data_IF_525631529417
#
_entry.id   IF_525631529417
#
_cell.length_a   1.000
_cell.length_b   1.000
_cell.length_c   1.000
_cell.angle_alpha   90.00
_cell.angle_beta   90.00
_cell.angle_gamma   90.00
#
_symmetry.space_group_name_H-M   'P 1'
#
loop_
_entity.id
_entity.type
_entity.pdbx_description
1 polymer ?
#
# COMPACT_ATOMS: atom_id res chain seq x y z
N UNK A 1 28.48 -19.97 -13.48
CA UNK A 1 27.94 -20.34 -12.74
C UNK A 1 27.45 -19.21 -11.55
N UNK A 2 26.80 -19.14 -11.30
CA UNK A 2 25.69 -18.36 -10.48
C UNK A 2 26.37 -18.33 -8.56
N UNK A 3 27.02 -17.21 -8.05
CA UNK A 3 26.82 -17.45 -6.64
C UNK A 3 25.89 -17.36 -5.70
N UNK A 4 24.65 -16.75 -6.26
CA UNK A 4 22.91 -16.80 -6.42
C UNK A 4 22.24 -17.87 -5.33
N UNK A 5 21.57 -17.55 -4.24
CA UNK A 5 20.81 -18.86 -3.97
C UNK A 5 19.83 -19.07 -5.70
N UNK A 6 19.09 -20.98 -5.24
CA UNK A 6 18.44 -21.06 -7.02
C UNK A 6 17.67 -20.04 -6.84
N UNK A 7 16.98 -19.70 -5.40
CA UNK A 7 15.10 -19.05 -5.69
C UNK A 7 15.45 -17.66 -6.42
N UNK A 8 17.00 -16.82 -6.33
CA UNK A 8 17.20 -15.75 -6.70
C UNK A 8 17.38 -15.81 -7.89
N UNK A 9 17.76 -16.98 -8.64
CA UNK A 9 18.18 -16.99 -9.82
C UNK A 9 17.22 -16.93 -10.66
N UNK A 10 16.12 -17.88 -10.41
CA UNK A 10 14.94 -18.18 -10.81
C UNK A 10 13.85 -17.27 -11.35
N UNK A 11 13.40 -16.24 -9.83
CA UNK A 11 12.43 -15.15 -9.61
C UNK A 11 13.03 -14.24 -10.35
N UNK A 12 11.96 -13.21 -11.04
CA UNK A 12 11.84 -12.12 -11.25
C UNK A 12 11.45 -10.88 -10.37
N UNK A 13 12.49 -10.32 -10.20
CA UNK A 13 12.52 -9.22 -9.36
C UNK A 13 11.40 -8.36 -9.49
N UNK A 14 10.78 -7.59 -8.48
CA UNK A 14 9.38 -6.53 -8.37
C UNK A 14 10.14 -5.20 -9.85
N UNK A 15 9.12 -5.08 -10.42
CA UNK A 15 8.95 -3.99 -11.78
C UNK A 15 8.48 -2.85 -11.09
N UNK A 16 9.11 -1.82 -10.33
CA UNK A 16 8.35 -0.53 -9.69
C UNK A 16 7.52 0.16 -10.85
N UNK A 17 6.73 0.71 -11.24
CA UNK A 17 6.11 1.72 -12.01
C UNK A 17 6.78 2.62 -12.81
N UNK A 18 6.76 2.60 -13.99
CA UNK A 18 7.44 3.99 -14.60
C UNK A 18 7.89 5.26 -14.46
N UNK A 19 9.10 5.63 -13.88
CA UNK A 19 9.30 7.19 -13.86
C UNK A 19 9.90 8.15 -15.02
N UNK A 20 9.03 9.17 -14.68
CA UNK A 20 9.34 9.88 -15.55
C UNK A 20 10.82 10.75 -15.53
N UNK A 21 11.30 10.91 -17.08
CA UNK A 21 12.75 11.28 -16.94
C UNK A 21 12.59 12.73 -16.14
N UNK A 22 13.53 13.58 -15.15
CA UNK A 22 13.54 15.04 -15.08
C UNK A 22 13.58 15.60 -15.94
N UNK A 23 12.45 17.14 -16.04
CA UNK A 23 12.06 17.94 -16.98
C UNK A 23 11.13 17.30 -17.86
N UNK A 24 10.37 16.38 -17.31
CA UNK A 24 9.54 15.75 -18.75
C UNK A 24 8.56 16.31 -18.23
N UNK A 25 7.23 17.25 -18.68
CA UNK A 25 6.19 17.17 -18.74
C UNK A 25 5.21 16.20 -18.79
N UNK A 26 5.56 15.38 -17.96
CA UNK A 26 4.46 14.20 -17.92
C UNK A 26 3.93 14.07 -16.73
N UNK A 27 2.31 13.56 -16.75
CA UNK A 27 1.24 14.07 -15.47
C UNK A 27 1.39 12.54 -15.40
N UNK A 28 1.70 11.85 -13.76
CA UNK A 28 2.31 11.08 -13.00
C UNK A 28 0.81 10.31 -12.59
N UNK A 29 0.34 9.08 -12.75
CA UNK A 29 -1.13 8.94 -12.15
C UNK A 29 -1.06 6.73 -12.19
N UNK A 30 0.41 6.47 -12.21
CA UNK A 30 0.68 5.38 -12.06
C UNK A 30 1.24 4.46 -10.86
N UNK A 31 1.77 5.45 -9.52
CA UNK A 31 2.35 4.94 -8.73
C UNK A 31 1.44 5.15 -7.16
N UNK A 32 -0.14 5.93 -6.89
CA UNK A 32 -0.50 6.39 -6.24
C UNK A 32 0.19 6.92 -5.10
N UNK A 33 1.20 8.19 -6.15
CA UNK A 33 1.63 9.11 -5.16
C UNK A 33 0.49 10.41 -4.75
N UNK A 34 0.65 11.07 -3.50
CA UNK A 34 -0.46 12.32 -3.78
C UNK A 34 0.00 12.93 -4.42
N UNK A 35 -0.90 13.57 -5.21
CA UNK A 35 -0.65 14.99 -6.09
C UNK A 35 -0.61 16.49 -5.46
N UNK A 36 -0.58 16.64 -4.31
CA UNK A 36 -0.37 17.70 -3.33
C UNK A 36 0.52 17.36 -2.44
N UNK A 37 1.42 18.49 -2.08
CA UNK A 37 2.68 18.04 -1.20
C UNK A 37 2.35 17.98 0.70
N UNK A 38 3.28 17.47 0.63
CA UNK A 38 3.15 17.66 2.07
C UNK A 38 2.77 18.28 3.35
N UNK A 39 2.37 18.55 4.77
CA UNK A 39 2.08 19.11 5.75
C UNK A 39 3.13 20.17 5.93
N UNK A 40 3.17 21.40 5.73
CA UNK A 40 4.31 22.76 6.18
C UNK A 40 4.93 22.87 6.94
N UNK A 41 4.63 21.67 8.20
CA UNK A 41 4.58 21.65 9.51
C UNK A 41 6.06 19.94 9.40
N UNK A 42 5.87 19.30 8.44
CA UNK A 42 7.18 18.40 7.83
C UNK A 42 8.39 18.96 7.18
N UNK A 43 8.14 20.44 7.07
CA UNK A 43 9.11 20.86 6.21
C UNK A 43 9.86 21.67 7.16
N UNK A 44 9.03 22.18 8.25
CA UNK A 44 9.51 22.67 9.47
C UNK A 44 10.57 21.94 9.68
N UNK A 45 9.64 20.56 10.60
CA UNK A 45 11.05 19.62 11.17
C UNK A 45 12.03 19.15 10.27
N UNK A 46 12.05 18.50 8.94
CA UNK A 46 12.91 18.59 8.55
C UNK A 46 13.90 18.94 8.46
N UNK A 47 14.12 20.89 8.51
CA UNK A 47 14.80 21.90 8.70
C UNK A 47 15.24 21.98 10.20
N UNK A 48 14.44 21.57 11.43
CA UNK A 48 15.10 21.54 12.80
C UNK A 48 15.74 20.25 12.68
N UNK A 49 15.81 18.72 12.20
CA UNK A 49 16.69 17.62 12.28
C UNK A 49 18.06 17.88 11.29
N UNK A 50 17.93 19.48 10.26
CA UNK A 50 19.10 19.19 9.31
C UNK A 50 20.07 20.60 10.23
N UNK A 51 19.36 21.37 11.23
CA UNK A 51 19.68 22.13 12.15
C UNK A 51 20.79 21.41 13.41
N UNK A 52 20.36 20.53 13.51
CA UNK A 52 20.85 19.88 14.78
C UNK A 52 22.01 18.88 14.18
N UNK A 53 21.95 18.65 12.50
CA UNK A 53 22.93 17.97 12.30
C UNK A 53 23.01 16.57 12.42
N UNK A 54 23.32 15.85 11.14
CA UNK A 54 23.63 14.40 11.25
C UNK A 54 24.99 13.29 11.26
N UNK A 55 25.28 13.99 12.16
CA UNK A 55 26.77 13.47 12.46
C UNK A 55 26.45 12.20 13.97
N UNK A 56 24.87 11.96 13.95
CA UNK A 56 24.91 11.32 15.18
C UNK A 56 23.54 10.19 14.52
N UNK A 57 23.87 8.85 15.59
CA UNK A 57 22.76 7.66 14.66
C UNK A 57 21.02 8.50 15.80
N UNK A 58 20.30 8.05 14.62
CA UNK A 58 18.86 8.32 15.40
C UNK A 58 18.44 7.19 16.56
N UNK A 59 17.19 8.04 16.94
CA UNK A 59 16.74 6.79 17.90
C UNK A 59 16.30 6.05 17.50
N UNK A 60 16.88 4.54 17.72
CA UNK A 60 16.57 2.98 17.19
C UNK A 60 15.09 3.08 16.72
N UNK A 61 14.22 3.31 17.90
CA UNK A 61 12.52 2.95 17.97
C UNK A 61 11.84 3.64 17.15
N UNK A 62 12.17 5.07 17.16
CA UNK A 62 11.52 6.23 16.56
C UNK A 62 10.50 6.51 17.56
N UNK A 63 10.83 6.59 18.74
CA UNK A 63 9.86 6.69 20.05
C UNK A 63 8.93 8.01 19.92
N UNK A 64 9.38 9.14 19.54
CA UNK A 64 8.68 10.18 19.24
C UNK A 64 7.61 9.97 18.29
N UNK A 65 7.78 9.67 17.28
CA UNK A 65 6.69 8.98 16.39
C UNK A 65 5.75 7.93 17.07
N UNK A 66 6.31 6.99 17.70
CA UNK A 66 5.60 5.87 18.42
C UNK A 66 4.38 6.90 19.57
N UNK A 67 5.00 7.36 20.07
CA UNK A 67 4.20 8.46 21.18
C UNK A 67 2.73 8.61 20.43
N UNK A 68 3.46 9.71 19.92
CA UNK A 68 2.38 10.65 18.49
C UNK A 68 1.22 9.69 18.29
N UNK A 69 1.56 8.49 17.17
CA UNK A 69 0.66 7.60 16.26
C UNK A 69 -0.19 6.90 17.44
N UNK A 70 0.90 6.22 18.54
CA UNK A 70 -0.03 5.92 19.51
C UNK A 70 -1.34 6.66 20.21
N UNK A 71 -1.14 7.97 20.35
CA UNK A 71 -2.29 8.85 20.90
C UNK A 71 -2.95 8.54 20.05
N UNK A 72 -2.90 9.13 18.31
CA UNK A 72 -3.83 9.22 17.38
C UNK A 72 -4.37 8.38 17.13
N UNK A 73 -4.03 7.13 17.29
CA UNK A 73 -4.61 5.80 16.72
C UNK A 73 -5.02 4.72 17.79
N UNK A 74 -4.78 5.40 19.02
CA UNK A 74 -5.94 4.91 20.56
C UNK A 74 -5.29 3.61 20.85
N UNK A 75 -3.96 3.48 20.51
CA UNK A 75 -3.01 2.28 20.99
C UNK A 75 -2.05 2.37 21.93
N UNK A 76 -1.49 1.30 22.83
CA UNK A 76 -0.10 1.70 23.23
C UNK A 76 1.22 2.05 22.20
N UNK A 77 1.92 2.72 22.73
CA UNK A 77 3.15 3.17 21.68
C UNK A 77 4.37 1.96 21.49
N UNK A 78 3.84 1.17 22.55
CA UNK A 78 5.15 0.09 22.79
C UNK A 78 4.33 -1.80 21.77
N UNK A 79 3.06 -1.12 21.18
CA UNK A 79 2.19 -1.66 20.08
C UNK A 79 2.61 -1.51 18.75
N UNK A 80 3.84 -0.73 18.61
CA UNK A 80 4.03 0.11 17.10
C UNK A 80 5.21 -0.27 16.73
N UNK A 81 6.01 -0.53 15.77
CA UNK A 81 7.08 -0.72 15.50
C UNK A 81 7.30 0.03 14.23
N UNK A 82 7.96 0.74 13.74
CA UNK A 82 8.61 1.28 12.43
C UNK A 82 9.67 1.45 11.57
N UNK A 83 9.21 1.44 10.42
CA UNK A 83 10.16 0.76 9.45
C UNK A 83 10.49 1.87 8.15
N UNK A 84 11.31 1.71 7.07
CA UNK A 84 11.45 2.26 6.16
C UNK A 84 10.64 1.76 4.92
N UNK A 85 10.00 2.51 5.01
CA UNK A 85 8.13 2.18 4.57
C UNK A 85 7.41 1.16 4.91
N UNK A 86 6.26 0.50 4.49
CA UNK A 86 5.65 -0.18 4.61
C UNK A 86 6.36 -1.55 3.96
N UNK A 87 6.72 -1.46 3.02
CA UNK A 87 7.66 -2.28 2.43
C UNK A 87 8.87 -3.64 3.12
N UNK A 88 9.64 -2.53 4.03
CA UNK A 88 10.09 -3.15 5.26
C UNK A 88 9.38 -3.79 6.08
N UNK A 89 8.30 -3.12 7.04
CA UNK A 89 7.32 -3.93 7.71
C UNK A 89 7.10 -5.46 6.95
N UNK A 90 6.73 -5.28 6.10
CA UNK A 90 6.06 -6.90 5.19
C UNK A 90 6.99 -8.00 5.16
N UNK A 91 8.56 -7.06 4.81
CA UNK A 91 9.89 -7.78 4.98
C UNK A 91 10.17 -8.80 6.03
N UNK A 92 9.77 -7.86 6.90
CA UNK A 92 10.41 -7.97 8.50
C UNK A 92 9.00 -9.08 9.05
N UNK A 93 7.90 -8.83 8.29
CA UNK A 93 7.07 -9.99 9.02
C UNK A 93 6.98 -11.60 8.32
N UNK A 94 7.18 -11.33 7.00
CA UNK A 94 7.65 -12.64 6.02
C UNK A 94 8.74 -13.01 6.52
N UNK A 95 10.02 -12.38 7.14
CA UNK A 95 11.25 -13.03 7.71
C UNK A 95 10.66 -14.24 8.86
N UNK A 96 9.94 -13.21 9.69
CA UNK A 96 9.76 -13.17 11.34
C UNK A 96 8.70 -14.92 11.19
N UNK A 97 8.00 -14.95 10.35
CA UNK A 97 6.83 -16.13 10.44
C UNK A 97 6.95 -17.23 9.38
N UNK A 98 7.74 -16.77 8.48
CA UNK A 98 8.31 -17.78 7.05
C UNK A 98 9.13 -18.23 6.67
N UNK A 99 9.73 -19.35 6.91
CA UNK A 99 10.57 -20.26 6.54
C UNK A 99 10.36 -20.85 5.28
N UNK A 100 12.26 -21.16 4.46
CA UNK A 100 11.90 -21.73 3.62
C UNK A 100 10.79 -23.05 3.40
N UNK A 101 10.12 -23.47 2.41
CA UNK A 101 9.40 -24.38 2.15
C UNK A 101 8.22 -24.08 2.76
N UNK A 102 7.99 -22.84 3.42
CA UNK A 102 6.84 -22.79 4.09
C UNK A 102 5.91 -21.85 3.35
N UNK A 103 4.34 -21.55 3.53
CA UNK A 103 3.25 -21.19 2.85
C UNK A 103 2.73 -20.28 3.66
N UNK A 104 3.07 -19.02 2.62
CA UNK A 104 2.55 -17.44 2.57
C UNK A 104 1.01 -17.39 1.41
N UNK A 105 -0.27 -16.89 2.30
CA UNK A 105 -1.31 -16.84 1.92
C UNK A 105 -1.88 -15.36 0.94
N UNK A 106 -2.40 -15.38 0.02
CA UNK A 106 -2.69 -13.77 -0.70
C UNK A 106 -4.01 -13.51 -1.27
N UNK A 107 -4.87 -12.69 -1.28
CA UNK A 107 -5.59 -12.41 -2.08
C UNK A 107 -5.14 -12.69 -3.86
N UNK A 108 -6.21 -13.10 -4.53
CA UNK A 108 -5.98 -12.66 -6.45
C UNK A 108 -6.80 -11.96 -6.82
N UNK A 109 -6.83 -10.67 -7.45
CA UNK A 109 -5.58 -9.97 -7.98
C UNK A 109 -5.28 -9.01 -6.73
N UNK A 110 -3.67 -9.09 -6.40
CA UNK A 110 -3.66 -8.01 -5.54
C UNK A 110 -2.14 -7.53 -5.59
N UNK A 111 -1.36 -7.21 -4.28
CA UNK A 111 -0.21 -6.21 -4.63
C UNK A 111 0.92 -7.07 -4.64
N UNK A 112 1.59 -7.04 -5.67
CA UNK A 112 2.47 -8.38 -6.23
C UNK A 112 4.02 -8.39 -5.36
N UNK A 113 4.22 -7.48 -4.58
CA UNK A 113 5.43 -8.05 -3.67
C UNK A 113 5.31 -8.82 -2.67
N UNK A 114 4.10 -9.38 -2.58
CA UNK A 114 3.71 -10.28 -1.55
C UNK A 114 4.35 -11.66 -1.58
N UNK A 115 3.94 -11.60 -3.19
CA UNK A 115 4.59 -13.06 -3.39
C UNK A 115 6.18 -12.93 -3.59
N UNK A 116 6.53 -11.68 -4.12
CA UNK A 116 7.93 -11.26 -4.61
C UNK A 116 8.83 -11.94 -2.76
N UNK A 117 8.08 -11.17 -2.08
CA UNK A 117 8.44 -11.72 -0.30
C UNK A 117 8.43 -12.87 -0.24
N UNK A 118 7.53 -14.25 -0.39
CA UNK A 118 7.37 -15.21 -0.46
C UNK A 118 8.74 -15.83 -1.03
N UNK A 119 8.93 -15.89 -2.81
CA UNK A 119 9.86 -16.29 -3.31
C UNK A 119 11.58 -15.65 -2.80
N UNK A 120 11.74 -14.40 -2.25
CA UNK A 120 13.12 -13.91 -1.45
C UNK A 120 13.66 -15.05 -0.79
N UNK A 121 12.41 -15.43 0.00
CA UNK A 121 12.45 -16.21 1.30
C UNK A 121 12.45 -17.85 1.46
N UNK A 122 12.27 -18.08 -0.37
CA UNK A 122 12.14 -19.98 -0.46
C UNK A 122 10.92 -20.22 0.03
N UNK A 123 10.02 -19.48 0.31
CA UNK A 123 8.61 -20.03 0.29
C UNK A 123 7.40 -20.05 -0.80
N UNK A 124 6.46 -20.87 -0.33
CA UNK A 124 5.59 -20.87 -1.42
C UNK A 124 4.48 -19.61 -1.07
N UNK A 125 3.94 -19.55 -2.41
CA UNK A 125 2.72 -18.54 -2.38
C UNK A 125 1.69 -19.18 -2.95
N UNK A 126 0.26 -19.08 -2.03
CA UNK A 126 -1.04 -19.52 -2.53
C UNK A 126 -1.48 -18.30 -2.77
N UNK A 127 -2.19 -18.15 -3.87
CA UNK A 127 -2.91 -16.62 -4.21
C UNK A 127 -4.28 -17.57 -3.90
N UNK A 128 -5.32 -17.05 -3.63
CA UNK A 128 -6.88 -17.52 -3.16
C UNK A 128 -7.42 -15.83 -4.22
N UNK A 129 -8.38 -16.23 -4.88
CA UNK A 129 -9.40 -15.16 -5.99
C UNK A 129 -10.18 -14.68 -5.24
N UNK A 130 -10.16 -13.49 -5.30
CA UNK A 130 -11.61 -12.95 -5.00
C UNK A 130 -12.59 -13.09 -5.93
N UNK A 131 -13.48 -13.31 -5.55
CA UNK A 131 -15.28 -13.17 -6.66
C UNK A 131 -15.60 -12.42 -7.97
N UNK A 132 -16.24 -11.86 -7.58
CA UNK A 132 -16.44 -10.87 -9.16
C UNK A 132 -17.02 -9.54 -7.96
N UNK A 133 -17.18 -9.59 -7.11
CA UNK A 133 -17.92 -8.88 -5.91
C UNK A 133 -16.46 -8.36 -5.39
N UNK A 134 -15.66 -8.63 -5.21
CA UNK A 134 -14.18 -8.90 -4.30
C UNK A 134 -14.02 -9.16 -3.32
N UNK A 135 -14.66 -10.07 -2.93
CA UNK A 135 -15.00 -10.61 -1.67
C UNK A 135 -14.11 -11.79 -1.57
N UNK A 136 -13.86 -12.76 -0.67
CA UNK A 136 -13.11 -13.65 -0.35
C UNK A 136 -14.17 -14.48 0.25
N UNK A 137 -13.68 -15.82 -0.12
CA UNK A 137 -14.48 -17.09 0.51
C UNK A 137 -13.79 -18.18 1.38
N UNK A 138 -14.38 -18.88 2.01
CA UNK A 138 -13.98 -19.95 2.88
C UNK A 138 -12.76 -20.31 2.62
N UNK A 139 -12.24 -20.59 1.37
CA UNK A 139 -11.14 -21.09 0.66
C UNK A 139 -9.89 -20.18 1.16
N UNK A 140 -10.18 -18.88 1.50
CA UNK A 140 -9.05 -17.75 2.27
C UNK A 140 -8.68 -18.05 3.48
N UNK A 141 -9.45 -18.81 4.43
CA UNK A 141 -9.39 -19.52 5.69
C UNK A 141 -9.40 -20.61 5.75
N UNK A 142 -9.13 -21.74 5.13
CA UNK A 142 -9.06 -22.91 5.14
C UNK A 142 -7.63 -23.27 5.80
N UNK A 143 -7.43 -24.21 6.82
CA UNK A 143 -5.92 -24.44 7.06
C UNK A 143 -5.31 -25.58 5.79
N UNK A 144 -4.25 -24.84 5.68
CA UNK A 144 -3.02 -25.87 4.21
C UNK A 144 -1.80 -26.14 5.42
N UNK A 145 -1.59 -27.19 4.68
CA UNK A 145 0.49 -27.68 5.26
C UNK A 145 1.31 -26.84 5.00
N UNK A 146 1.81 -26.06 6.13
CA UNK A 146 3.04 -25.35 6.17
C UNK A 146 2.30 -23.44 5.95
N UNK A 147 1.26 -23.34 6.22
CA UNK A 147 0.66 -21.70 5.97
C UNK A 147 1.04 -21.38 7.64
N UNK A 148 1.78 -20.31 7.44
CA UNK A 148 2.48 -19.63 8.00
C UNK A 148 2.05 -18.12 8.77
N UNK A 149 1.71 -17.53 7.33
CA UNK A 149 1.48 -15.97 7.22
C UNK A 149 0.44 -16.04 6.04
N UNK A 150 -0.77 -14.55 6.21
CA UNK A 150 -2.03 -14.70 5.23
C UNK A 150 -1.34 -13.01 5.68
N UNK A 151 -1.68 -12.43 4.06
CA UNK A 151 -1.46 -11.02 3.67
C UNK A 151 -3.00 -10.20 3.10
N UNK A 152 -3.76 -9.19 3.42
CA UNK A 152 -4.49 -8.67 3.02
C UNK A 152 -4.79 -7.45 2.95
N UNK A 153 -4.43 -6.87 1.41
CA UNK A 153 -4.48 -5.13 1.59
C UNK A 153 -5.79 -4.89 1.75
N UNK A 154 -5.97 -3.78 2.37
CA UNK A 154 -7.29 -3.38 2.74
C UNK A 154 -7.40 -1.68 2.92
N UNK A 155 -7.57 -1.44 1.86
CA UNK A 155 -8.32 -1.02 1.14
C UNK A 155 -7.16 -2.35 -0.10
N UNK A 156 -7.80 -3.00 -0.92
CA UNK A 156 -6.96 -3.35 -2.33
C UNK A 156 -6.33 -2.66 -2.85
N UNK A 157 -5.46 -2.94 -3.75
CA UNK A 157 -4.60 -2.97 -4.97
C UNK A 157 -4.63 -4.19 -5.76
N UNK A 158 -5.37 -4.11 -7.23
CA UNK A 158 -5.51 -3.00 -7.91
C UNK A 158 -6.86 -2.09 -7.86
N UNK A 159 -8.01 -2.92 -6.88
CA UNK A 159 -9.60 -2.38 -7.05
C UNK A 159 -10.00 -1.30 -5.94
N UNK A 160 -9.33 -1.54 -5.21
CA UNK A 160 -9.69 0.08 -4.53
C UNK A 160 -10.53 -0.48 -3.13
N UNK A 161 -11.17 -2.21 -3.99
CA UNK A 161 -11.94 -1.96 -2.58
C UNK A 161 -11.57 -2.48 -1.37
N UNK A 162 -12.43 -2.40 -0.46
CA UNK A 162 -12.48 -2.21 1.05
C UNK A 162 -13.47 -3.64 1.84
N UNK A 163 -12.91 -4.62 2.52
CA UNK A 163 -12.97 -5.27 3.21
C UNK A 163 -14.14 -4.66 4.98
N UNK A 164 -15.20 -4.83 5.04
CA UNK A 164 -15.41 -4.58 6.41
C UNK A 164 -14.71 -4.71 7.80
N UNK A 165 -14.16 -4.23 8.48
CA UNK A 165 -13.53 -4.77 9.49
C UNK A 165 -14.27 -5.60 10.80
N UNK A 166 -15.80 -6.21 10.39
CA UNK A 166 -16.04 -7.01 11.27
C UNK A 166 -16.26 -8.84 10.19
N UNK A 167 -15.85 -8.08 8.98
CA UNK A 167 -15.75 -9.41 7.70
C UNK A 167 -14.02 -9.57 8.08
N UNK A 168 -12.78 -8.57 8.37
CA UNK A 168 -12.13 -8.68 8.60
C UNK A 168 -11.44 -9.55 9.53
N UNK A 169 -12.26 -9.20 10.45
CA UNK A 169 -12.16 -9.80 12.51
C UNK A 169 -12.53 -11.47 11.89
N UNK A 170 -13.65 -11.49 11.48
CA UNK A 170 -14.09 -13.17 10.97
C UNK A 170 -13.10 -14.03 10.55
N UNK A 171 -12.37 -13.02 9.35
CA UNK A 171 -11.44 -13.46 8.75
C UNK A 171 -10.49 -14.27 9.68
N UNK A 172 -9.75 -13.20 10.22
CA UNK A 172 -8.51 -13.44 11.22
C UNK A 172 -8.94 -14.13 12.19
N UNK A 173 -10.04 -14.34 12.76
CA UNK A 173 -10.43 -15.58 14.10
C UNK A 173 -10.58 -16.94 13.36
N UNK A 174 -10.73 -17.27 12.59
CA UNK A 174 -10.68 -18.40 11.46
C UNK A 174 -9.27 -18.86 10.82
N UNK A 175 -8.66 -17.59 10.63
CA UNK A 175 -7.22 -18.08 10.14
C UNK A 175 -6.30 -18.98 11.01
N UNK A 176 -5.46 -19.92 10.95
CA UNK A 176 -4.52 -20.96 11.52
C UNK A 176 -3.46 -19.84 11.67
N UNK A 177 -3.18 -18.94 11.74
CA UNK A 177 -2.15 -18.06 10.92
C UNK A 177 -2.02 -16.28 11.83
N UNK A 178 -1.14 -16.06 11.79
CA UNK A 178 -1.48 -14.18 11.54
C UNK A 178 -1.70 -13.85 10.31
N UNK A 179 -2.85 -12.46 10.45
CA UNK A 179 -3.18 -12.01 9.18
C UNK A 179 -2.76 -10.93 9.01
N UNK A 180 -1.97 -10.52 8.77
CA UNK A 180 -1.09 -9.37 8.31
C UNK A 180 -2.60 -8.23 7.42
N UNK A 181 -3.13 -7.28 7.84
CA UNK A 181 -3.73 -6.18 7.31
C UNK A 181 -3.55 -5.20 6.90
N UNK A 182 -2.52 -4.62 5.28
CA UNK A 182 -2.17 -4.10 4.84
C UNK A 182 -2.95 -2.44 4.42
N UNK A 183 -2.66 -1.56 5.31
CA UNK A 183 -3.77 -0.30 5.02
C UNK A 183 -3.03 0.69 4.60
N UNK A 184 -2.05 0.33 3.52
CA UNK A 184 -1.27 1.45 2.77
C UNK A 184 -2.76 2.74 2.64
N UNK A 185 -3.42 2.56 1.99
CA UNK A 185 -4.63 3.58 1.81
C UNK A 185 -5.78 3.79 2.47
N UNK A 186 -5.83 3.37 3.66
CA UNK A 186 -6.95 3.22 4.30
C UNK A 186 -7.25 4.90 4.51
N UNK A 187 -6.35 5.31 4.76
CA UNK A 187 -6.93 7.07 5.39
C UNK A 187 -7.96 7.72 4.12
N UNK A 188 -8.08 6.98 3.11
CA UNK A 188 -8.75 7.28 2.14
C UNK A 188 -10.42 6.84 1.80
N UNK A 189 -9.64 5.59 2.93
CA UNK A 189 -11.05 4.76 3.34
C UNK A 189 -12.51 5.23 4.56
N UNK A 190 -13.77 5.02 4.72
CA UNK A 190 -14.56 4.98 5.49
C UNK A 190 -14.51 4.59 7.14
N UNK A 191 -13.88 3.13 7.16
CA UNK A 191 -13.25 2.87 8.17
C UNK A 191 -11.66 2.30 7.97
N UNK A 192 -11.79 1.84 9.32
CA UNK A 192 -9.99 0.73 9.67
C UNK A 192 -10.08 -0.32 10.59
N UNK A 193 -8.34 -1.01 10.18
CA UNK A 193 -8.91 -2.53 11.05
C UNK A 193 -8.05 -2.64 12.57
N UNK A 194 -7.58 -1.03 12.97
CA UNK A 194 -6.63 -0.50 13.94
C UNK A 194 -7.09 -0.94 14.81
N UNK A 195 -8.61 -1.04 15.66
CA UNK A 195 -9.01 -1.70 16.85
C UNK A 195 -9.44 -3.13 16.93
N UNK A 196 -8.70 -4.05 15.86
CA UNK A 196 -8.84 -5.35 15.39
C UNK A 196 -7.58 -5.98 16.46
N UNK A 197 -6.41 -5.32 16.47
CA UNK A 197 -5.25 -5.26 17.27
C UNK A 197 -5.82 -5.89 18.68
N UNK A 198 -6.69 -5.03 18.96
CA UNK A 198 -6.88 -5.81 20.72
C UNK A 198 -8.09 -7.03 20.42
N UNK A 199 -8.82 -7.10 19.74
CA UNK A 199 -9.78 -7.99 19.62
C UNK A 199 -8.99 -9.15 19.35
N UNK A 200 -8.13 -9.61 18.56
CA UNK A 200 -7.38 -10.14 17.80
C UNK A 200 -6.31 -10.44 17.91
N UNK A 201 -5.37 -11.39 19.05
CA UNK A 201 -3.97 -11.48 18.79
C UNK A 201 -3.37 -11.54 17.53
N UNK A 202 -4.15 -12.48 16.82
CA UNK A 202 -3.46 -12.59 15.12
C UNK A 202 -3.35 -11.26 14.21
N UNK A 203 -3.65 -10.46 14.62
CA UNK A 203 -4.04 -9.35 13.79
C UNK A 203 -2.87 -8.40 13.63
N UNK A 204 -2.43 -8.52 12.78
CA UNK A 204 -0.97 -6.98 12.88
C UNK A 204 -1.82 -6.38 11.22
N UNK A 205 -1.70 -4.44 11.94
CA UNK A 205 -1.87 -3.89 10.71
C UNK A 205 -0.57 -3.09 9.71
N UNK A 206 -0.30 -2.87 8.92
CA UNK A 206 0.92 -2.13 8.20
C UNK A 206 0.14 -0.95 7.77
N UNK A 207 0.86 0.17 7.79
CA UNK A 207 0.80 1.46 7.39
C UNK A 207 1.32 2.11 6.78
N UNK A 208 1.34 3.40 5.97
CA UNK A 208 2.67 3.88 5.41
C UNK A 208 1.77 5.44 5.70
N UNK A 209 2.85 6.12 5.25
CA UNK A 209 3.16 7.48 5.10
C UNK A 209 3.23 8.36 3.67
N UNK A 210 3.53 7.46 2.64
CA UNK A 210 3.52 7.70 1.37
C UNK A 210 2.25 7.87 0.87
N UNK A 211 1.12 7.66 0.80
CA UNK A 211 -0.35 7.97 0.42
C UNK A 211 -0.91 9.26 0.66
N UNK A 212 -1.59 9.24 1.72
CA UNK A 212 -2.28 10.22 2.27
C UNK A 212 -1.64 11.62 2.94
N UNK A 213 -0.60 10.87 3.36
CA UNK A 213 0.79 12.45 4.03
C UNK A 213 1.33 12.77 2.98
N UNK A 214 1.52 12.29 1.76
CA UNK A 214 2.43 12.95 0.96
C UNK A 214 4.02 12.72 0.80
N UNK A 215 4.30 11.28 1.68
CA UNK A 215 5.53 11.73 2.22
C UNK A 215 6.03 10.26 1.10
N UNK A 216 5.59 10.19 -0.20
CA UNK A 216 6.69 8.62 -0.48
C UNK A 216 8.38 8.79 -0.60
N UNK A 217 8.52 9.65 -0.88
CA UNK A 217 9.67 10.32 -0.86
C UNK A 217 10.84 9.77 0.33
N UNK A 218 10.69 10.05 1.35
CA UNK A 218 10.66 9.89 2.56
C UNK A 218 10.62 8.25 3.09
N UNK A 219 10.16 7.49 2.49
CA UNK A 219 10.10 6.25 2.73
C UNK A 219 9.43 5.42 4.41
N UNK A 220 8.57 5.98 4.96
CA UNK A 220 7.94 5.57 6.59
C UNK A 220 7.15 4.93 6.68
N UNK A 221 7.08 3.99 7.05
CA UNK A 221 5.95 2.89 7.28
C UNK A 221 6.18 2.81 9.17
N UNK A 222 4.87 1.85 9.03
CA UNK A 222 4.71 1.66 10.89
C UNK A 222 4.05 0.16 10.70
N UNK A 223 3.87 -0.78 11.79
CA UNK A 223 2.86 -1.78 12.07
C UNK A 223 2.34 -1.33 13.22
N UNK A 224 1.45 -2.22 13.12
CA UNK A 224 0.90 -2.45 14.99
C UNK A 224 -0.13 -3.58 15.60
N UNK A 225 0.40 -3.98 16.42
CA UNK A 225 0.23 -6.02 16.69
C UNK A 225 0.40 -5.70 18.23
N UNK A 226 -0.10 -6.95 18.28
CA UNK A 226 -0.06 -7.61 20.21
C UNK A 226 1.59 -7.05 20.49
N UNK A 227 1.89 -6.97 21.74
CA UNK A 227 3.49 -6.90 22.42
C UNK A 227 4.39 -7.97 22.17
N UNK A 228 4.06 -9.53 22.30
CA UNK A 228 5.18 -10.39 21.78
C UNK A 228 5.32 -9.87 20.14
N UNK A 229 4.76 -9.83 19.63
CA UNK A 229 4.89 -9.46 18.11
C UNK A 229 5.76 -8.87 17.85
N UNK A 230 5.51 -7.75 18.35
CA UNK A 230 6.37 -6.55 18.52
C UNK A 230 7.30 -6.73 18.94
N UNK A 231 7.88 -7.12 19.71
CA UNK A 231 8.80 -7.99 20.46
C UNK A 231 9.79 -8.81 19.81
N UNK A 232 9.35 -10.01 18.99
CA UNK A 232 9.47 -10.66 17.96
C UNK A 232 10.37 -9.84 16.65
N UNK A 233 9.39 -8.97 16.01
CA UNK A 233 10.19 -8.23 15.25
C UNK A 233 11.35 -7.42 15.28
N UNK A 234 11.72 -6.53 16.75
CA UNK A 234 12.17 -6.16 17.00
C UNK A 234 13.78 -6.48 17.11
N UNK A 235 14.00 -8.24 17.23
CA UNK A 235 15.28 -9.05 17.34
C UNK A 235 15.51 -9.09 15.93
N UNK A 236 14.40 -8.64 14.89
CA UNK A 236 15.61 -8.96 13.65
C UNK A 236 15.34 -7.45 12.62
N UNK A 237 15.00 -6.46 12.75
CA UNK A 237 15.02 -5.29 12.78
C UNK A 237 16.00 -4.94 12.51
N UNK A 238 16.74 -3.79 11.71
CA UNK A 238 18.39 -3.13 11.69
C UNK A 238 18.11 -2.30 12.83
N UNK A 239 19.37 -2.14 13.44
CA UNK A 239 19.66 -1.15 14.61
C UNK A 239 19.18 0.38 14.84
N UNK A 240 19.30 0.60 13.24
CA UNK A 240 18.84 2.39 12.92
C UNK A 240 18.18 2.32 11.44
N UNK A 241 17.33 1.71 11.26
CA UNK A 241 16.61 1.49 10.12
C UNK A 241 15.43 2.61 9.39
N UNK A 242 15.83 3.47 10.33
CA UNK A 242 14.53 4.88 9.84
C UNK A 242 15.89 5.54 10.12
N UNK A 243 16.04 6.56 9.46
CA UNK A 243 16.96 8.00 9.75
C UNK A 243 15.99 8.82 10.06
N UNK A 244 17.10 9.59 10.71
CA UNK A 244 16.69 11.12 11.38
C UNK A 244 15.31 12.21 10.94
N UNK A 245 15.94 12.16 9.40
CA UNK A 245 14.81 13.16 8.83
C UNK A 245 13.56 12.39 8.72
N UNK A 246 13.45 10.87 8.28
CA UNK A 246 12.36 10.24 7.80
C UNK A 246 11.41 10.15 9.44
N UNK A 247 12.23 10.21 10.63
CA UNK A 247 11.44 10.24 11.50
C UNK A 247 10.97 11.50 12.19
N UNK A 248 11.81 12.23 12.13
CA UNK A 248 11.36 14.05 12.10
C UNK A 248 10.16 14.46 12.08
N UNK A 249 10.47 14.34 9.90
CA UNK A 249 9.07 14.39 9.22
C UNK A 249 7.69 13.63 9.42
N UNK A 250 7.92 12.56 9.73
CA UNK A 250 6.74 11.22 9.88
C UNK A 250 6.08 11.80 11.34
N UNK A 251 6.86 12.35 12.02
CA UNK A 251 6.25 12.67 13.91
C UNK A 251 5.38 13.69 13.81
N UNK A 252 6.04 15.24 12.67
CA UNK A 252 5.16 16.07 12.20
C UNK A 252 4.04 15.77 11.59
N UNK A 253 4.06 14.89 10.49
CA UNK A 253 3.14 14.64 9.99
C UNK A 253 1.55 14.17 10.64
N UNK A 254 2.27 12.80 11.23
CA UNK A 254 1.09 12.28 12.17
C UNK A 254 0.37 13.49 13.38
N UNK A 255 1.25 14.49 13.62
CA UNK A 255 0.70 15.43 14.83
C UNK A 255 0.03 16.42 14.01
N UNK A 256 -0.39 16.63 12.44
CA UNK A 256 -0.97 17.27 11.46
C UNK A 256 -2.47 16.14 10.89
N UNK A 257 -3.10 16.14 11.92
CA UNK A 257 -4.63 15.52 11.30
C UNK A 257 -4.95 16.19 10.80
N UNK A 258 -5.29 17.77 10.94
CA UNK A 258 -6.22 19.07 10.52
C UNK A 258 -5.65 19.15 8.77
N UNK A 259 -4.48 19.05 8.33
CA UNK A 259 -3.81 18.62 7.37
C UNK A 259 -4.33 17.39 6.43
N UNK A 260 -4.05 16.01 7.38
CA UNK A 260 -4.50 14.93 7.04
C UNK A 260 -6.09 14.73 6.42
N UNK A 261 -6.85 15.34 6.86
CA UNK A 261 -8.35 15.04 6.91
C UNK A 261 -8.52 16.11 6.02
N UNK A 262 -8.32 17.40 5.55
CA UNK A 262 -8.49 18.28 4.60
C UNK A 262 -8.24 17.76 3.32
N UNK A 263 -6.85 17.54 3.20
CA UNK A 263 -5.93 16.68 1.98
C UNK A 263 -6.89 15.45 1.67
N UNK A 264 -7.24 14.37 2.62
CA UNK A 264 -7.95 13.08 1.86
C UNK A 264 -9.69 13.62 1.01
N UNK A 265 -9.94 14.52 1.72
CA UNK A 265 -11.61 14.88 1.52
C UNK A 265 -11.24 15.56 -0.33
N UNK A 266 -10.29 16.23 -0.42
CA UNK A 266 -9.82 16.44 -1.96
C UNK A 266 -9.77 15.34 -2.37
N UNK A 267 -8.57 14.55 -2.31
CA UNK A 267 -8.68 12.97 -2.91
C UNK A 267 -10.09 12.42 -3.25
N UNK A 268 -10.91 12.47 -2.11
CA UNK A 268 -12.47 11.56 -2.24
C UNK A 268 -13.24 12.11 -3.29
N UNK A 269 -13.05 13.36 -3.52
CA UNK A 269 -14.15 14.20 -4.01
C UNK A 269 -13.52 14.14 -5.62
N UNK A 270 -12.27 14.09 -6.17
CA UNK A 270 -11.92 14.48 -7.37
C UNK A 270 -11.48 12.79 -7.37
N UNK A 271 -11.69 11.79 -6.54
CA UNK A 271 -11.69 10.07 -7.23
C UNK A 271 -13.24 9.98 -7.25
N UNK A 272 -14.35 10.29 -6.73
CA UNK A 272 -15.55 10.53 -7.04
C UNK A 272 -16.04 11.48 -8.63
N UNK A 273 -15.18 12.25 -9.08
CA UNK A 273 -15.65 12.84 -10.25
C UNK A 273 -14.86 11.86 -11.45
N UNK A 274 -13.91 11.62 -10.94
CA UNK A 274 -12.83 10.52 -11.66
C UNK A 274 -13.46 9.40 -11.95
N UNK A 275 -14.24 8.22 -11.19
CA UNK A 275 -15.04 7.56 -10.62
C UNK A 275 -16.06 7.64 -11.94
N UNK A 276 -17.09 8.62 -12.06
CA UNK A 276 -18.20 9.02 -12.46
C UNK A 276 -17.86 9.05 -14.12
N UNK A 277 -16.85 10.29 -14.61
CA UNK A 277 -16.61 10.65 -15.70
C UNK A 277 -15.76 9.34 -16.45
N UNK A 278 -14.96 8.39 -15.57
CA UNK A 278 -14.48 7.20 -16.33
C UNK A 278 -16.10 5.98 -16.55
N UNK A 279 -16.75 6.10 -16.01
CA UNK A 279 -18.24 5.07 -16.17
C UNK A 279 -18.95 6.24 -17.42
N UNK A 280 -19.01 7.34 -17.33
CA UNK A 280 -19.78 7.73 -18.66
C UNK A 280 -19.12 7.71 -19.89
N UNK A 281 -17.74 7.32 -20.08
CA UNK A 281 -16.87 7.21 -20.91
C UNK A 281 -17.18 5.42 -21.30
N UNK A 282 -17.84 4.82 -20.50
CA UNK A 282 -18.54 3.53 -20.44
C UNK A 282 -17.38 2.42 -20.04
N UNK A 283 -16.28 2.87 -19.37
CA UNK A 283 -15.61 1.83 -18.49
C UNK A 283 -16.44 1.26 -17.55
N UNK A 284 -16.13 -0.11 -16.77
CA UNK A 284 -16.59 -0.42 -16.16
C UNK A 284 -15.79 -0.14 -14.36
N UNK A 285 -16.24 0.75 -13.57
CA UNK A 285 -15.49 1.23 -12.48
C UNK A 285 -15.53 0.48 -10.98
N UNK A 286 -14.89 0.40 -10.63
CA UNK A 286 -15.22 -0.46 -9.36
C UNK A 286 -15.18 0.67 -8.21
N UNK A 287 -15.85 0.80 -6.79
CA UNK A 287 -16.29 1.68 -6.11
C UNK A 287 -15.33 1.55 -5.01
N UNK A 288 -14.10 2.24 -5.53
CA UNK A 288 -12.62 2.72 -4.70
C UNK A 288 -12.82 3.05 -3.30
N UNK A 289 -12.17 2.59 -2.50
CA UNK A 289 -12.18 3.07 -0.68
C UNK A 289 -10.13 3.66 -1.19
N UNK A 290 -9.37 3.87 -2.30
CA UNK A 290 -8.58 3.94 -1.54
C UNK A 290 -7.99 5.71 -2.70
N UNK A 291 -6.61 6.04 -3.24
CA UNK A 291 -6.46 7.20 -3.85
C UNK A 291 -6.40 7.33 -5.13
N UNK A 292 -6.98 5.98 -5.60
CA UNK A 292 -6.93 5.89 -6.89
C UNK A 292 -8.60 4.79 -7.42
N UNK A 293 -8.68 4.92 -8.78
CA UNK A 293 -10.01 4.05 -9.50
C UNK A 293 -9.34 2.82 -10.03
N UNK A 294 -9.93 1.37 -10.59
CA UNK A 294 -9.62 0.72 -11.27
C UNK A 294 -10.94 0.67 -12.12
N UNK A 295 -10.58 0.52 -13.51
CA UNK A 295 -11.22 0.89 -14.81
C UNK A 295 -10.78 -0.92 -15.71
N UNK A 296 -12.13 -1.36 -15.77
CA UNK A 296 -12.01 -2.29 -16.97
C UNK A 296 -13.15 -1.69 -18.18
N UNK A 297 -12.98 -2.34 -19.43
CA UNK A 297 -13.84 -2.51 -20.63
C UNK A 297 -14.12 -3.35 -21.15
N UNK A 298 -15.88 -3.18 -21.04
CA UNK A 298 -16.30 -4.91 -21.41
C UNK A 298 -16.59 -5.21 -23.19
N UNK A 299 -15.62 -4.14 -24.16
CA UNK A 299 -15.50 -4.74 -25.52
C UNK A 299 -14.05 -3.81 -25.62
N UNK A 300 -13.58 -3.02 -25.28
CA UNK A 300 -12.14 -2.78 -25.96
C UNK A 300 -11.09 -3.20 -24.95
N UNK A 301 -10.19 -3.31 -25.64
CA UNK A 301 -8.76 -4.04 -25.32
C UNK A 301 -8.09 -2.76 -24.32
N UNK A 302 -7.68 -2.74 -23.19
CA UNK A 302 -6.97 -1.82 -22.70
C UNK A 302 -5.66 -1.38 -22.62
N UNK A 303 -4.63 -2.28 -23.68
CA UNK A 303 -2.77 -2.27 -23.44
C UNK A 303 -3.22 -0.78 -24.91
N UNK A 304 -4.11 -0.98 -25.92
CA UNK A 304 -3.65 0.18 -27.00
C UNK A 304 -4.48 1.53 -25.85
N UNK A 305 -5.16 1.22 -25.13
CA UNK A 305 -5.75 3.12 -24.41
C UNK A 305 -5.05 3.27 -23.33
N UNK A 306 -4.02 2.05 -23.30
CA UNK A 306 -2.73 2.55 -22.23
C UNK A 306 -1.80 3.31 -22.45
N UNK A 307 -1.37 2.58 -23.98
CA UNK A 307 -0.04 3.07 -24.95
C UNK A 307 -0.42 4.66 -25.50
N UNK A 308 -1.79 5.08 -25.91
CA UNK A 308 -1.94 6.06 -26.30
C UNK A 308 -1.83 7.26 -25.05
N UNK A 309 -2.38 6.96 -23.73
CA UNK A 309 -2.04 7.91 -22.88
C UNK A 309 -0.87 8.08 -22.91
N UNK A 310 -0.04 7.03 -22.42
CA UNK A 310 1.55 7.26 -22.24
C UNK A 310 2.24 7.85 -23.61
N UNK A 311 1.80 7.49 -25.01
CA UNK A 311 2.36 8.66 -26.36
C UNK A 311 1.99 10.16 -25.79
N UNK A 312 0.83 10.22 -24.94
CA UNK A 312 0.51 12.01 -24.74
C UNK A 312 0.87 12.41 -23.73
N UNK A 313 1.76 11.87 -22.55
CA UNK A 313 2.24 11.97 -21.48
C UNK A 313 1.97 11.82 -20.53
N UNK A 314 0.73 10.95 -20.44
CA UNK A 314 -0.11 10.60 -19.19
C UNK A 314 0.05 9.46 -19.10
N UNK A 315 1.15 8.86 -17.74
CA UNK A 315 0.98 7.36 -17.20
C UNK A 315 0.33 7.10 -16.17
N UNK A 316 -0.50 6.28 -16.50
CA UNK A 316 -1.32 5.08 -15.55
C UNK A 316 -0.51 4.03 -15.47
N UNK A 317 -1.33 2.62 -14.42
CA UNK A 317 -0.59 1.82 -14.69
C UNK A 317 -1.98 0.69 -15.35
N UNK A 318 -1.04 0.18 -16.89
CA UNK A 318 -1.89 -0.90 -17.12
C UNK A 318 -1.67 -2.39 -16.30
N UNK A 319 -2.55 -3.54 -15.88
CA UNK A 319 -2.09 -4.37 -15.39
C UNK A 319 -3.27 -5.45 -15.66
N UNK A 320 -2.35 -6.14 -16.95
CA UNK A 320 -2.93 -7.72 -17.09
C UNK A 320 -2.59 -8.49 -15.78
N UNK A 321 -3.94 -9.63 -15.31
CA UNK A 321 -4.02 -10.40 -14.57
C UNK A 321 -4.68 -11.92 -15.07
N UNK A 322 -3.62 -12.94 -14.78
CA UNK A 322 -3.87 -14.36 -15.28
C UNK A 322 -5.25 -15.00 -15.39
N UNK A 323 -5.91 -15.52 -15.84
CA UNK A 323 -7.17 -15.65 -15.62
C UNK A 323 -8.27 -15.15 -14.72
N UNK A 324 -7.78 -13.35 -14.98
CA UNK A 324 -9.17 -12.18 -14.22
C UNK A 324 -9.40 -11.34 -15.59
N UNK A 325 -8.48 -10.87 -16.18
CA UNK A 325 -8.32 -10.11 -16.87
C UNK A 325 -7.29 -8.89 -17.06
N UNK A 326 -7.68 -7.47 -17.61
CA UNK A 326 -6.74 -6.57 -17.00
C UNK A 326 -7.22 -5.53 -16.93
N UNK A 327 -6.81 -4.24 -16.43
CA UNK A 327 -7.46 -2.86 -16.17
C UNK A 327 -6.36 -2.01 -16.26
N UNK A 328 -6.67 -0.51 -16.10
CA UNK A 328 -5.90 0.14 -15.84
C UNK A 328 -6.23 1.15 -14.64
N UNK A 329 -5.38 1.03 -13.81
CA UNK A 329 -5.51 1.91 -12.67
C UNK A 329 -4.97 2.79 -12.55
N UNK A 330 -5.73 4.04 -12.18
CA UNK A 330 -5.75 5.25 -12.56
C UNK A 330 -5.71 6.25 -10.94
N UNK A 331 -4.82 6.74 -10.85
CA UNK A 331 -3.97 7.51 -9.74
C UNK A 331 -4.71 8.36 -9.62
N UNK A 332 -5.72 9.26 -8.34
CA UNK A 332 -6.18 10.43 -8.16
C UNK A 332 -5.43 11.51 -8.26
N UNK A 333 -5.23 12.54 -9.44
CA UNK A 333 -4.59 13.24 -9.64
C UNK A 333 -5.11 14.84 -9.24
N UNK A 334 -4.59 15.97 -9.33
CA UNK A 334 -5.41 17.01 -9.41
C UNK A 334 -6.54 17.48 -10.40
N UNK A 335 -7.53 18.31 -10.38
CA UNK A 335 -8.71 18.07 -11.16
C UNK A 335 -8.15 18.46 -12.42
N UNK A 336 -6.91 19.41 -12.38
CA UNK A 336 -6.31 19.76 -13.91
C UNK A 336 -5.84 18.31 -14.87
N UNK A 337 -5.26 17.90 -13.87
CA UNK A 337 -4.48 16.24 -14.39
C UNK A 337 -5.25 14.96 -14.70
N UNK A 338 -6.29 15.24 -13.85
CA UNK A 338 -7.61 14.38 -14.22
C UNK A 338 -8.32 15.07 -15.47
N UNK A 339 -8.53 16.35 -16.02
CA UNK A 339 -9.09 16.93 -17.09
C UNK A 339 -8.89 16.27 -18.11
N UNK A 340 -7.52 16.37 -18.73
CA UNK A 340 -6.34 16.16 -19.17
C UNK A 340 -6.05 14.39 -19.76
N UNK A 341 -6.18 13.78 -18.86
CA UNK A 341 -6.76 12.16 -18.50
C UNK A 341 -7.88 11.95 -19.21
N UNK A 342 -9.01 12.52 -18.61
CA UNK A 342 -10.14 12.08 -18.79
C UNK A 342 -10.37 12.74 -20.77
N UNK A 343 -9.96 13.60 -20.92
CA UNK A 343 -10.23 13.86 -22.47
C UNK A 343 -9.29 13.07 -23.08
N UNK A 344 -7.64 12.61 -23.12
CA UNK A 344 -7.33 11.46 -23.88
C UNK A 344 -7.88 9.87 -23.47
N UNK A 345 -8.86 9.61 -22.79
CA UNK A 345 -9.40 8.24 -22.26
C UNK A 345 -10.24 8.49 -23.32
N UNK A 346 -11.06 9.41 -23.54
CA UNK A 346 -12.15 9.66 -24.56
C UNK A 346 -11.94 10.07 -25.91
N UNK A 347 -10.78 10.49 -26.28
CA UNK A 347 -10.03 9.89 -27.51
C UNK A 347 -9.41 8.57 -27.72
N UNK A 348 -8.87 7.78 -27.37
CA UNK A 348 -8.51 6.62 -27.06
C UNK A 348 -10.07 5.80 -27.71
N UNK A 349 -10.71 5.78 -26.86
CA UNK A 349 -12.02 5.13 -27.04
C UNK A 349 -12.62 5.16 -28.49
N UNK A 350 -12.80 6.42 -29.45
CA UNK A 350 -13.18 6.66 -30.83
C UNK A 350 -12.45 6.28 -31.65
N UNK A 351 -11.48 5.75 -31.37
CA UNK A 351 -10.17 5.00 -31.90
C UNK A 351 -10.36 3.43 -31.94
#
# INVERSE_FOLDING_TARGET
MSYFRPEIDAMRGYVPGEQPREGSKVVKMNTNENPYPCSPAVVRAVQTVLERGLQRYPDPMATAFRLRAGEVLGVPADWILCGNGSDEILTMLTRAFVAEGDLLRLPYPSYILYKTLAEIQGARSEEIRFDAKWRLGDDFTAPAPGLKLAFLPNPNSPSGTMIPPAEVLELAERMPCPLVVDEAYVDFADDNCIRLVKECDKVIVSRTLSKSYALAGLRFGFCVAQPHIIEGLRKIKDSYNCDALSIGASTAAIDDQAWLRDNVAKIRVSRARLAAAARSLGFDVVDSQANFVWCTHPSKPLQPIYEHLKRNGILVRYMPYAGWGEGLRISVGTDAQIDVCLALLAEALRK
#
